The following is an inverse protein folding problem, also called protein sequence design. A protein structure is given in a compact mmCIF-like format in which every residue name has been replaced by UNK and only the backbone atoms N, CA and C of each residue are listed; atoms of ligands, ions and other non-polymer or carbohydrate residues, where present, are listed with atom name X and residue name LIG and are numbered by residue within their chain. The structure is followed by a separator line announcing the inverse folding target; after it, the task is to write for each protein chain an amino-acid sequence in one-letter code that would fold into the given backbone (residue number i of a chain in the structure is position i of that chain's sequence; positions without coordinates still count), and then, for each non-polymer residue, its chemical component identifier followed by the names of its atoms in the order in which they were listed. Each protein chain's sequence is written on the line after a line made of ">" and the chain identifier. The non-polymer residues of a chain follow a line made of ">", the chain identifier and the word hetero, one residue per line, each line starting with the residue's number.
data_IF_273491628019
#
_entry.id   IF_273491628019
#
_cell.length_a   1.000
_cell.length_b   1.000
_cell.length_c   1.000
_cell.angle_alpha   90.00
_cell.angle_beta   90.00
_cell.angle_gamma   90.00
#
_symmetry.space_group_name_H-M   'P 1'
#
loop_
_entity.id
_entity.type
_entity.pdbx_description
1 polymer ?
#
# COMPACT_ATOMS: atom_id res chain seq x y z
N UNK A 1 56.11 32.00 -39.92
CA UNK A 1 55.13 31.35 -40.04
C UNK A 1 54.36 31.86 -38.91
N UNK A 2 53.10 32.51 -39.20
CA UNK A 2 52.03 32.68 -37.85
C UNK A 2 51.11 31.93 -38.25
N UNK A 3 50.69 31.10 -37.12
CA UNK A 3 49.18 30.54 -36.72
C UNK A 3 48.22 30.58 -36.43
N UNK A 4 47.36 31.92 -37.14
CA UNK A 4 46.20 32.16 -36.34
C UNK A 4 45.32 31.56 -36.12
N UNK A 5 45.30 31.68 -34.41
CA UNK A 5 43.69 31.05 -33.86
C UNK A 5 42.73 31.77 -34.10
N UNK A 6 41.84 30.99 -34.88
CA UNK A 6 40.54 30.85 -34.83
C UNK A 6 39.73 30.66 -34.01
N UNK A 7 38.86 31.34 -33.57
CA UNK A 7 37.93 31.38 -32.02
C UNK A 7 36.03 30.96 -32.82
N UNK A 8 36.40 29.59 -32.64
CA UNK A 8 34.98 29.66 -32.53
C UNK A 8 33.84 29.49 -31.92
N UNK A 9 33.08 30.61 -32.04
CA UNK A 9 31.93 31.11 -30.60
C UNK A 9 30.99 30.17 -31.18
N UNK A 10 30.74 29.21 -30.39
CA UNK A 10 29.37 28.55 -30.39
C UNK A 10 28.35 29.08 -29.87
N UNK A 11 27.43 29.80 -30.30
CA UNK A 11 25.94 30.35 -29.61
C UNK A 11 25.09 29.60 -29.56
N UNK A 12 24.99 28.65 -28.40
CA UNK A 12 23.63 27.86 -28.04
C UNK A 12 22.59 29.08 -27.61
N UNK A 13 21.57 28.63 -28.48
CA UNK A 13 20.34 29.01 -28.07
C UNK A 13 19.47 28.56 -27.71
N UNK A 14 19.55 28.13 -26.33
CA UNK A 14 18.29 27.19 -25.58
C UNK A 14 17.30 27.66 -25.85
N UNK A 15 16.55 27.39 -26.76
CA UNK A 15 14.96 27.41 -27.21
C UNK A 15 14.30 26.35 -25.94
N UNK A 16 14.00 26.79 -24.85
CA UNK A 16 13.27 26.41 -23.94
C UNK A 16 11.86 26.64 -24.31
N UNK A 17 11.44 25.44 -25.26
CA UNK A 17 9.90 25.08 -25.90
C UNK A 17 9.09 24.52 -24.18
N UNK A 18 8.69 25.09 -23.80
CA UNK A 18 7.62 24.64 -23.18
C UNK A 18 6.56 23.68 -23.88
N UNK A 19 6.71 22.46 -23.98
CA UNK A 19 6.50 21.47 -24.59
C UNK A 19 5.01 21.13 -23.01
N UNK A 20 4.03 21.87 -22.95
CA UNK A 20 2.71 21.32 -22.57
C UNK A 20 2.39 19.94 -23.02
N UNK A 21 3.00 18.78 -22.25
CA UNK A 21 2.44 17.42 -22.72
C UNK A 21 1.23 17.43 -21.78
N UNK A 22 0.08 17.77 -22.52
CA UNK A 22 -1.22 17.62 -22.36
C UNK A 22 -1.50 16.12 -22.15
N UNK A 23 -1.50 15.31 -21.01
CA UNK A 23 -1.09 13.86 -20.53
C UNK A 23 -3.00 14.05 -21.16
N UNK A 24 -3.23 13.72 -22.79
CA UNK A 24 -4.21 12.72 -23.24
C UNK A 24 -4.64 12.03 -21.98
N UNK A 25 -5.67 11.71 -21.53
CA UNK A 25 -6.08 10.46 -20.48
C UNK A 25 -6.33 9.38 -21.69
N UNK A 26 -5.81 8.26 -21.36
CA UNK A 26 -6.32 6.98 -22.46
C UNK A 26 -7.77 6.79 -22.68
N UNK A 27 -7.98 7.16 -23.64
CA UNK A 27 -9.80 6.73 -23.62
C UNK A 27 -9.83 5.28 -22.13
N UNK A 28 -10.54 5.08 -21.46
CA UNK A 28 -10.74 4.02 -20.53
C UNK A 28 -11.39 2.92 -21.37
N UNK A 29 -10.57 1.85 -21.48
CA UNK A 29 -10.47 0.64 -22.43
C UNK A 29 -12.06 -0.20 -21.59
N UNK A 30 -13.39 0.00 -22.13
CA UNK A 30 -14.69 -0.14 -21.61
C UNK A 30 -14.63 -1.64 -21.39
N UNK A 31 -14.12 -2.71 -21.60
CA UNK A 31 -14.18 -3.50 -21.13
C UNK A 31 -13.63 -4.32 -20.26
N UNK A 32 -12.07 -3.39 -19.53
CA UNK A 32 -11.95 -3.81 -18.17
C UNK A 32 -11.59 -2.78 -17.18
N UNK A 33 -12.75 -2.08 -17.28
CA UNK A 33 -12.94 -0.83 -15.73
C UNK A 33 -14.07 -1.30 -15.01
N UNK A 34 -13.74 -2.10 -13.80
CA UNK A 34 -14.80 -1.93 -12.60
C UNK A 34 -15.30 -0.34 -12.17
N UNK A 35 -16.48 0.19 -12.45
CA UNK A 35 -16.88 1.41 -11.44
C UNK A 35 -18.26 1.06 -11.15
N UNK A 36 -18.01 2.26 -9.85
CA UNK A 36 -19.10 2.32 -9.17
C UNK A 36 -19.48 3.78 -9.29
N UNK A 37 -20.95 4.37 -9.09
CA UNK A 37 -21.82 5.89 -8.63
C UNK A 37 -21.77 6.01 -7.39
N UNK A 38 -20.70 5.69 -6.39
CA UNK A 38 -21.39 6.27 -5.09
C UNK A 38 -19.97 5.62 -4.18
N UNK A 39 -19.22 6.54 -3.12
CA UNK A 39 -18.30 5.87 -2.42
C UNK A 39 -18.46 4.38 -1.73
N UNK A 40 -17.46 3.58 -1.58
CA UNK A 40 -17.63 2.51 -0.52
C UNK A 40 -17.95 2.58 0.81
N UNK A 41 -18.77 1.66 1.45
CA UNK A 41 -19.52 1.90 2.76
C UNK A 41 -18.73 1.14 3.53
N UNK A 42 -18.64 -0.23 2.92
CA UNK A 42 -17.51 -1.62 3.51
C UNK A 42 -16.77 -1.89 2.89
N UNK A 43 -15.75 -2.54 3.65
CA UNK A 43 -14.61 -3.51 3.17
C UNK A 43 -14.92 -4.33 1.40
N UNK A 44 -16.03 -4.38 1.16
CA UNK A 44 -16.01 -5.64 0.25
C UNK A 44 -16.15 -5.15 -1.18
N UNK A 45 -16.60 -3.35 -0.66
CA UNK A 45 -17.42 -2.81 -2.11
C UNK A 45 -16.26 -1.63 -2.44
N UNK A 46 -15.01 -1.77 -1.38
CA UNK A 46 -13.60 -0.63 -1.77
C UNK A 46 -12.47 -1.84 -2.73
N UNK A 47 -12.35 -0.83 -3.61
CA UNK A 47 -11.45 -0.89 -4.97
C UNK A 47 -9.86 -0.85 -4.50
N UNK A 48 -9.57 -2.70 -4.94
CA UNK A 48 -7.91 -3.41 -4.49
C UNK A 48 -6.90 -2.66 -5.58
N UNK A 49 -6.22 -2.17 -5.09
CA UNK A 49 -4.32 -2.18 -6.00
C UNK A 49 -3.57 -2.73 -5.09
N UNK A 50 -2.76 -3.42 -5.71
CA UNK A 50 -1.04 -3.97 -5.22
C UNK A 50 -0.14 -4.19 -6.33
N UNK A 51 0.91 -4.49 -5.83
CA UNK A 51 2.15 -4.77 -6.61
C UNK A 51 2.42 -6.50 -5.88
N UNK A 52 1.70 -6.87 -5.25
CA UNK A 52 2.01 -8.48 -4.49
C UNK A 52 3.06 -8.80 -3.39
N UNK A 53 3.65 -7.15 -3.07
CA UNK A 53 3.74 -6.97 -1.36
C UNK A 53 2.93 -5.59 -1.05
N UNK A 54 3.18 -5.00 -1.21
CA UNK A 54 2.18 -3.44 -0.82
C UNK A 54 0.95 -3.59 -1.44
N UNK A 55 -0.14 -3.49 -0.56
CA UNK A 55 -1.71 -3.15 -1.71
C UNK A 55 -2.24 -1.65 -0.66
N UNK A 56 -3.54 -1.47 -1.10
CA UNK A 56 -4.51 -0.60 -0.34
C UNK A 56 -6.10 -1.14 -0.95
N UNK A 57 -6.68 -0.89 0.14
CA UNK A 57 -8.19 -1.23 -0.61
C UNK A 57 -8.59 0.51 -0.36
N UNK A 58 -8.82 0.57 -1.67
CA UNK A 58 -9.50 2.28 -1.78
C UNK A 58 -11.18 2.59 -1.44
N UNK A 59 -11.82 3.30 -0.58
CA UNK A 59 -12.77 3.28 -0.31
C UNK A 59 -13.72 4.25 -1.40
N UNK A 60 -13.04 5.14 -1.65
CA UNK A 60 -13.51 6.54 -2.75
C UNK A 60 -14.34 7.41 -1.99
N UNK A 61 -14.10 7.97 -0.58
CA UNK A 61 -15.07 8.58 -0.03
C UNK A 61 -14.37 10.13 -0.43
N UNK A 62 -15.84 10.98 -0.54
CA UNK A 62 -15.51 12.38 -0.99
C UNK A 62 -14.56 13.33 0.29
N UNK A 63 -15.57 13.60 0.80
CA UNK A 63 -14.78 14.21 2.07
C UNK A 63 -13.94 13.68 2.91
N UNK A 64 -13.60 12.37 3.23
CA UNK A 64 -12.96 12.02 3.65
C UNK A 64 -12.68 10.64 2.70
N UNK A 65 -11.28 10.24 2.34
CA UNK A 65 -10.89 9.02 1.54
C UNK A 65 -10.33 8.02 2.56
N UNK A 66 -10.46 7.38 2.76
CA UNK A 66 -9.64 5.80 3.46
C UNK A 66 -9.40 5.27 2.49
N UNK A 67 -7.46 4.75 2.95
CA UNK A 67 -6.71 3.89 2.19
C UNK A 67 -6.62 2.39 3.35
N UNK A 68 -7.01 1.39 3.75
CA UNK A 68 -6.95 0.32 4.54
C UNK A 68 -5.26 -0.16 3.41
N UNK A 69 -4.23 0.18 4.22
CA UNK A 69 -3.28 -0.67 3.64
C UNK A 69 -2.43 -2.15 4.11
N UNK A 70 -1.79 -2.82 3.45
CA UNK A 70 -1.71 -3.90 3.27
C UNK A 70 -0.08 -4.33 3.00
N UNK A 71 0.74 -4.77 3.64
CA UNK A 71 2.09 -5.62 3.52
C UNK A 71 2.30 -7.01 4.11
N UNK A 72 2.44 -7.64 2.86
CA UNK A 72 2.27 -9.19 2.36
C UNK A 72 3.29 -9.83 3.71
N UNK A 73 3.46 -9.18 4.43
CA UNK A 73 4.77 -9.88 5.37
C UNK A 73 3.93 -9.37 7.05
N UNK A 74 3.23 -8.94 7.07
CA UNK A 74 2.59 -8.29 8.54
C UNK A 74 1.90 -9.89 9.23
N UNK A 75 3.05 -10.70 9.61
CA UNK A 75 2.11 -11.71 10.39
C UNK A 75 2.96 -11.70 11.71
N UNK A 76 2.01 -12.15 12.54
CA UNK A 76 1.86 -12.13 13.94
C UNK A 76 2.59 -13.25 13.90
N UNK A 77 3.31 -14.28 15.26
CA UNK A 77 3.60 -15.04 14.97
C UNK A 77 5.14 -15.48 15.14
N UNK A 78 5.76 -17.00 15.23
CA UNK A 78 7.36 -17.05 15.33
C UNK A 78 7.28 -18.30 14.71
N UNK A 79 8.53 -18.84 14.12
CA UNK A 79 8.88 -20.10 13.65
C UNK A 79 8.85 -21.02 14.28
N UNK A 80 8.18 -21.87 14.67
CA UNK A 80 7.80 -23.35 14.61
C UNK A 80 8.60 -24.52 14.77
N UNK A 81 9.66 -24.78 15.20
CA UNK A 81 10.86 -25.62 14.85
C UNK A 81 10.06 -26.89 14.88
N UNK A 82 9.18 -27.29 15.90
CA UNK A 82 8.77 -28.76 16.20
C UNK A 82 7.60 -28.92 15.53
N UNK A 83 6.82 -27.92 14.54
CA UNK A 83 5.61 -28.06 14.10
C UNK A 83 6.08 -29.07 13.63
N UNK A 84 6.84 -29.62 12.38
CA UNK A 84 7.05 -30.21 11.03
C UNK A 84 7.29 -32.07 11.36
N UNK A 85 5.88 -32.50 10.84
CA UNK A 85 5.94 -34.08 10.78
C UNK A 85 7.16 -34.35 9.86
N UNK A 86 8.02 -35.06 10.09
CA UNK A 86 9.04 -35.56 9.63
C UNK A 86 8.89 -37.03 8.93
N UNK A 87 7.76 -37.67 9.59
CA UNK A 87 7.41 -38.74 9.03
C UNK A 87 6.25 -38.77 8.24
N UNK A 88 5.37 -37.49 7.72
CA UNK A 88 4.33 -37.16 7.23
C UNK A 88 4.46 -38.23 5.78
N UNK A 89 5.67 -37.86 4.93
CA UNK A 89 5.48 -38.53 3.33
C UNK A 89 5.26 -39.75 3.31
N UNK A 90 5.36 -40.88 4.21
CA UNK A 90 5.50 -42.16 4.68
C UNK A 90 3.75 -42.29 4.20
N UNK A 91 2.78 -41.45 4.35
CA UNK A 91 1.73 -41.93 4.48
C UNK A 91 0.69 -41.65 2.79
N UNK A 92 1.95 -40.64 2.57
CA UNK A 92 0.80 -40.20 1.18
C UNK A 92 1.06 -41.39 0.11
N UNK A 93 1.43 -42.44 -0.27
CA UNK A 93 1.35 -43.11 -1.13
C UNK A 93 -0.48 -44.02 -0.36
N UNK A 94 -0.78 -44.36 1.05
CA UNK A 94 -2.02 -44.50 1.56
C UNK A 94 -2.62 -43.47 0.67
N UNK A 95 -2.83 -42.78 1.32
CA UNK A 95 -3.57 -41.15 0.96
C UNK A 95 -3.75 -41.31 -0.61
N UNK A 96 -3.24 -41.24 -0.91
CA UNK A 96 -3.15 -41.35 -3.07
C UNK A 96 -4.23 -42.61 -2.95
N UNK A 97 -3.55 -43.67 -2.73
CA UNK A 97 -4.94 -45.12 -2.79
C UNK A 97 -5.83 -44.71 -2.43
N UNK A 98 -6.24 -44.31 -1.46
CA UNK A 98 -7.57 -44.30 -0.99
C UNK A 98 -8.33 -43.23 -1.85
N UNK A 99 -7.52 -41.74 -2.41
CA UNK A 99 -7.89 -40.96 -3.92
C UNK A 99 -8.63 -41.99 -4.66
N UNK A 100 -7.55 -42.62 -5.03
CA UNK A 100 -7.37 -43.38 -6.44
C UNK A 100 -9.02 -44.25 -6.36
N UNK A 101 -9.06 -44.98 -5.13
CA UNK A 101 -9.96 -46.08 -4.47
C UNK A 101 -11.47 -45.30 -4.60
N UNK A 102 -11.56 -43.72 -4.44
CA UNK A 102 -12.84 -42.98 -4.60
C UNK A 102 -13.27 -42.70 -2.88
N UNK A 103 -11.70 -43.68 -2.10
CA UNK A 103 -12.82 -42.95 -0.61
C UNK A 103 -12.20 -42.06 0.00
N UNK A 104 -13.16 -40.58 -0.56
CA UNK A 104 -12.32 -39.18 0.23
C UNK A 104 -12.47 -39.36 1.44
N UNK A 105 -13.04 -40.37 2.03
CA UNK A 105 -13.59 -40.12 3.55
C UNK A 105 -12.09 -40.56 4.57
N UNK A 106 -11.87 -42.01 3.67
CA UNK A 106 -10.06 -42.03 4.74
C UNK A 106 -9.12 -41.36 3.66
N UNK A 107 -9.16 -40.97 2.94
CA UNK A 107 -8.29 -39.82 2.10
C UNK A 107 -8.28 -38.62 3.38
N UNK A 108 -9.63 -38.16 3.62
CA UNK A 108 -9.34 -37.26 4.55
C UNK A 108 -8.88 -37.33 5.78
N UNK A 109 -9.68 -38.49 6.43
CA UNK A 109 -9.16 -38.71 7.63
C UNK A 109 -7.70 -39.00 7.55
N UNK A 110 -6.99 -39.11 6.49
CA UNK A 110 -5.06 -39.90 6.92
C UNK A 110 -4.72 -38.58 6.51
N UNK A 111 -5.40 -37.78 5.91
CA UNK A 111 -4.58 -36.08 5.62
C UNK A 111 -4.72 -35.50 6.57
N UNK A 112 -5.74 -35.15 7.03
CA UNK A 112 -5.92 -34.93 8.87
C UNK A 112 -5.07 -35.45 10.12
N UNK A 113 -4.85 -36.72 10.03
CA UNK A 113 -4.26 -37.35 10.59
C UNK A 113 -2.63 -37.34 10.51
N UNK A 114 -1.92 -37.16 9.54
CA UNK A 114 -0.40 -36.70 9.18
C UNK A 114 0.25 -36.31 8.19
N UNK A 115 -0.83 -35.45 7.63
CA UNK A 115 -0.51 -33.62 6.97
C UNK A 115 -0.85 -32.57 7.66
N UNK A 116 -1.19 -32.75 8.68
CA UNK A 116 -1.39 -31.44 9.15
C UNK A 116 0.09 -31.01 10.56
N UNK A 117 0.43 -30.16 10.54
CA UNK A 117 1.43 -29.88 11.61
C UNK A 117 1.18 -31.10 13.08
N UNK A 118 2.21 -30.48 13.39
CA UNK A 118 2.30 -31.20 15.02
C UNK A 118 1.21 -30.43 15.69
N UNK A 119 -0.01 -30.75 16.14
CA UNK A 119 -0.19 -29.86 17.69
C UNK A 119 0.44 -30.04 19.09
N UNK A 120 0.45 -28.57 19.10
CA UNK A 120 1.56 -28.28 20.41
C UNK A 120 -0.03 -28.70 21.54
N UNK A 121 0.87 -29.65 22.36
CA UNK A 121 -0.31 -29.63 23.61
C UNK A 121 -1.75 -28.92 23.69
N UNK A 122 -3.00 -29.06 24.17
CA UNK A 122 -4.17 -28.72 24.42
C UNK A 122 -3.98 -27.75 25.18
N UNK A 123 -2.97 -27.32 26.05
CA UNK A 123 -2.64 -26.28 26.95
C UNK A 123 -1.80 -24.72 26.00
N UNK A 124 -1.49 -25.45 24.70
CA UNK A 124 -0.86 -24.65 23.93
C UNK A 124 -1.52 -23.89 22.80
N UNK A 125 -2.42 -24.61 22.76
CA UNK A 125 -3.76 -24.74 21.67
C UNK A 125 -3.88 -22.57 21.74
N UNK A 126 -4.18 -22.38 22.79
CA UNK A 126 -3.89 -21.15 23.00
C UNK A 126 -2.77 -19.89 22.46
N UNK A 127 -1.76 -20.43 22.68
CA UNK A 127 -0.73 -19.77 22.34
C UNK A 127 -0.54 -19.61 21.08
N UNK A 128 -0.33 -21.10 20.13
CA UNK A 128 -0.26 -21.34 19.01
C UNK A 128 -1.48 -21.07 17.91
N UNK A 129 -2.94 -20.49 18.51
CA UNK A 129 -3.91 -19.90 17.17
C UNK A 129 -2.94 -18.81 17.11
N UNK A 130 -3.08 -17.84 18.04
CA UNK A 130 -2.48 -16.40 18.85
C UNK A 130 -1.19 -16.05 17.86
N UNK A 131 -0.49 -17.01 17.39
CA UNK A 131 0.94 -16.55 16.78
C UNK A 131 1.33 -16.90 15.48
N UNK A 132 -0.03 -17.02 14.92
CA UNK A 132 -0.01 -17.14 13.22
C UNK A 132 -0.89 -16.13 12.83
N UNK A 133 -1.17 -15.18 13.02
CA UNK A 133 -2.55 -14.24 12.10
C UNK A 133 -1.85 -13.25 10.98
N UNK A 134 -2.40 -13.04 9.93
CA UNK A 134 -2.39 -12.13 9.44
C UNK A 134 -3.07 -10.86 9.73
N UNK A 135 -2.25 -9.51 9.48
CA UNK A 135 -2.67 -8.47 9.99
C UNK A 135 -2.78 -7.25 8.85
N UNK A 136 -3.31 -6.29 9.13
CA UNK A 136 -3.24 -5.48 8.14
C UNK A 136 -2.13 -4.37 8.75
N UNK A 137 -1.76 -3.45 7.90
CA UNK A 137 -0.47 -2.45 7.98
C UNK A 137 -1.00 -1.32 8.70
N UNK A 138 -2.08 -1.08 8.60
CA UNK A 138 -2.98 -0.03 9.11
C UNK A 138 -3.79 0.87 7.85
N UNK A 139 -4.55 2.22 8.51
CA UNK A 139 -5.52 2.99 7.70
C UNK A 139 -4.79 4.54 7.36
N UNK A 140 -4.39 5.08 6.08
CA UNK A 140 -4.50 6.12 5.74
C UNK A 140 -5.80 6.78 5.44
N UNK A 141 -6.00 8.19 6.40
CA UNK A 141 -7.39 8.97 6.12
C UNK A 141 -6.42 10.24 5.87
N UNK A 142 -7.91 10.68 4.52
CA UNK A 142 -7.55 11.91 4.28
C UNK A 142 -8.57 12.73 4.36
N UNK A 143 -8.75 13.85 5.34
CA UNK A 143 -9.88 14.85 5.29
C UNK A 143 -9.55 16.10 4.44
N UNK A 144 -10.35 16.07 3.52
CA UNK A 144 -10.84 17.39 2.59
C UNK A 144 -11.30 18.19 3.27
N UNK A 145 -10.86 19.54 3.18
CA UNK A 145 -11.79 21.23 2.81
C UNK A 145 -12.04 21.25 1.95
N UNK A 146 -13.29 20.58 1.08
CA UNK A 146 -13.73 21.19 0.00
C UNK A 146 -14.95 22.81 -0.55
N UNK A 147 -14.87 23.22 -1.43
CA UNK A 147 -15.91 24.58 -1.63
C UNK A 147 -16.68 24.00 -1.32
N UNK A 148 -17.89 25.18 -0.83
CA UNK A 148 -19.70 24.50 -0.82
C UNK A 148 -19.97 24.52 -2.34
N UNK A 149 -21.03 24.00 -2.67
CA UNK A 149 -21.62 23.72 -3.76
C UNK A 149 -22.51 22.79 -3.41
N UNK A 150 -23.28 22.27 -4.40
CA UNK A 150 -23.77 20.82 -4.69
C UNK A 150 -23.22 19.71 -5.43
N UNK A 151 -22.97 18.62 -4.87
CA UNK A 151 -22.52 17.59 -5.44
C UNK A 151 -23.07 17.21 -6.80
N UNK A 152 -22.39 17.31 -7.92
CA UNK A 152 -22.38 16.71 -9.47
C UNK A 152 -22.42 15.51 -9.34
N UNK A 153 -21.54 15.19 -10.65
CA UNK A 153 -21.09 13.66 -10.92
C UNK A 153 -20.10 12.82 -10.25
N UNK A 154 -20.03 12.29 -9.74
CA UNK A 154 -19.15 10.61 -8.89
C UNK A 154 -19.02 9.84 -9.41
N UNK A 155 -17.67 9.45 -9.47
CA UNK A 155 -17.40 7.94 -10.18
C UNK A 155 -16.14 7.60 -9.79
N UNK A 156 -16.35 6.06 -9.06
CA UNK A 156 -14.82 5.80 -8.68
C UNK A 156 -14.84 4.46 -9.55
N UNK A 157 -13.47 3.94 -9.89
CA UNK A 157 -12.72 3.08 -10.44
C UNK A 157 -11.82 2.44 -10.29
N UNK A 158 -11.59 1.48 -10.96
CA UNK A 158 -10.10 0.13 -11.06
C UNK A 158 -10.66 0.14 -13.04
N UNK A 159 -9.14 0.75 -13.41
CA UNK A 159 -8.84 0.11 -14.53
C UNK A 159 -7.86 -0.91 -14.76
N UNK A 160 -8.55 -2.59 -14.25
CA UNK A 160 -7.26 -3.67 -14.72
C UNK A 160 -6.22 -3.50 -15.43
N UNK A 161 -6.22 -3.07 -16.28
CA UNK A 161 -5.03 -2.83 -17.77
C UNK A 161 -4.14 -2.24 -16.83
N UNK A 162 -4.38 -1.09 -16.63
CA UNK A 162 -3.34 -0.28 -16.15
C UNK A 162 -3.28 -0.44 -14.56
N UNK A 163 -3.91 -1.07 -13.88
CA UNK A 163 -3.59 -1.53 -12.51
C UNK A 163 -3.72 0.17 -11.71
N UNK A 164 -4.68 1.25 -11.75
CA UNK A 164 -5.04 2.15 -11.73
C UNK A 164 -6.36 2.04 -11.05
N UNK A 165 -6.70 2.42 -9.75
CA UNK A 165 -7.53 2.82 -9.31
C UNK A 165 -7.92 4.31 -9.10
N UNK A 166 -9.08 5.12 -9.20
CA UNK A 166 -9.58 6.20 -9.49
C UNK A 166 -10.66 6.64 -8.61
N UNK A 167 -10.76 7.83 -8.30
CA UNK A 167 -12.00 8.64 -7.90
C UNK A 167 -12.40 10.01 -9.14
N UNK A 168 -13.35 10.57 -9.40
CA UNK A 168 -13.81 12.13 -10.30
C UNK A 168 -15.16 12.23 -9.65
N UNK A 169 -15.01 13.30 -9.18
CA UNK A 169 -16.27 14.05 -9.03
C UNK A 169 -16.56 15.02 -8.98
N UNK A 170 -17.64 16.07 -9.08
CA UNK A 170 -17.37 17.50 -9.28
C UNK A 170 -18.54 18.30 -8.20
N UNK A 171 -17.83 19.42 -7.54
CA UNK A 171 -18.34 20.20 -6.40
C UNK A 171 -18.71 22.08 -7.00
N UNK A 172 -19.85 22.03 -7.33
CA UNK A 172 -20.44 23.06 -8.04
C UNK A 172 -19.69 23.17 -9.68
N UNK A 173 -19.03 23.93 -9.83
CA UNK A 173 -18.54 24.21 -11.39
C UNK A 173 -17.11 23.30 -11.05
N UNK A 174 -16.51 23.08 -10.14
CA UNK A 174 -15.03 22.22 -10.25
C UNK A 174 -14.93 20.83 -10.07
N UNK A 175 -13.88 20.35 -11.11
CA UNK A 175 -13.43 18.98 -10.97
C UNK A 175 -12.47 18.76 -9.94
N UNK A 176 -12.42 17.45 -9.43
CA UNK A 176 -11.90 16.68 -8.63
C UNK A 176 -11.13 15.10 -8.95
N UNK A 177 -9.88 15.01 -9.22
CA UNK A 177 -9.40 13.52 -9.18
C UNK A 177 -8.69 13.23 -8.25
N UNK A 178 -8.30 11.69 -7.80
CA UNK A 178 -7.71 10.90 -7.16
C UNK A 178 -7.19 9.60 -8.27
N UNK A 179 -5.63 9.67 -8.70
CA UNK A 179 -5.64 8.53 -9.32
C UNK A 179 -4.64 7.74 -8.20
N UNK A 180 -4.56 6.07 -7.59
CA UNK A 180 -3.78 5.53 -6.91
C UNK A 180 -3.01 4.19 -7.88
N UNK A 181 -1.89 3.91 -7.74
CA UNK A 181 -1.03 2.73 -8.33
C UNK A 181 -0.35 2.07 -7.06
N UNK A 182 -0.14 0.88 -6.89
CA UNK A 182 1.01 0.59 -6.80
C UNK A 182 2.58 -0.12 -7.66
N UNK A 183 3.77 0.78 -7.25
CA UNK A 183 4.45 0.28 -7.82
C UNK A 183 5.41 -0.97 -7.27
N UNK A 184 5.85 -1.76 -8.75
CA UNK A 184 6.64 -3.18 -7.73
C UNK A 184 7.94 -2.78 -7.69
N UNK A 185 8.54 -2.30 -9.15
CA UNK A 185 10.26 -1.82 -8.86
C UNK A 185 10.65 -0.91 -8.22
N UNK A 186 9.58 -0.13 -7.56
CA UNK A 186 9.83 1.23 -6.53
C UNK A 186 9.46 1.09 -5.38
N UNK A 187 8.57 -0.07 -5.19
CA UNK A 187 8.00 -0.62 -3.56
C UNK A 187 7.05 0.69 -3.28
N UNK A 188 6.26 1.49 -3.88
CA UNK A 188 5.71 2.50 -3.48
C UNK A 188 4.14 2.28 -3.66
N UNK A 189 3.31 2.83 -3.03
CA UNK A 189 1.73 3.13 -3.59
C UNK A 189 2.09 4.56 -3.65
N UNK A 190 1.40 5.25 -4.55
CA UNK A 190 1.26 6.96 -5.04
C UNK A 190 0.13 6.73 -5.55
N UNK A 191 -0.27 8.01 -4.68
CA UNK A 191 -1.72 8.45 -4.72
C UNK A 191 -1.41 10.07 -5.72
N UNK A 192 -2.29 10.39 -6.83
CA UNK A 192 -1.93 11.95 -7.34
C UNK A 192 -3.77 12.12 -6.71
N UNK A 193 -3.28 13.59 -6.65
CA UNK A 193 -4.34 14.25 -6.01
C UNK A 193 -4.51 15.51 -7.24
N UNK A 194 -6.11 15.28 -8.14
CA UNK A 194 -5.97 16.88 -8.48
C UNK A 194 -7.20 17.48 -8.67
N UNK A 195 -7.04 19.39 -9.44
CA UNK A 195 -8.43 19.79 -9.36
C UNK A 195 -7.90 20.86 -10.21
N UNK A 196 -9.00 21.21 -11.05
CA UNK A 196 -9.28 22.30 -12.03
C UNK A 196 -9.86 23.74 -10.99
N UNK A 197 -9.71 23.60 -9.93
CA UNK A 197 -10.03 24.75 -8.85
C UNK A 197 -8.14 25.84 -8.63
N UNK A 198 -8.04 26.36 -8.77
CA UNK A 198 -6.57 27.15 -8.66
C UNK A 198 -6.37 26.89 -6.65
N UNK A 199 -5.79 26.37 -6.34
CA UNK A 199 -5.20 26.47 -4.76
C UNK A 199 -6.86 25.73 -4.35
N UNK A 200 -7.41 24.78 -5.10
CA UNK A 200 -8.60 24.14 -4.31
C UNK A 200 -8.03 22.88 -3.43
N UNK A 201 -6.68 22.06 -3.42
CA UNK A 201 -6.56 21.21 -2.73
C UNK A 201 -6.29 21.41 -1.05
N UNK A 202 -7.04 21.43 -0.05
CA UNK A 202 -6.70 21.78 1.19
C UNK A 202 -7.54 20.67 2.07
N UNK A 203 -6.57 19.41 2.60
CA UNK A 203 -6.52 18.37 3.07
C UNK A 203 -5.93 18.19 4.32
N UNK A 204 -5.86 17.03 5.21
CA UNK A 204 -5.22 16.63 6.17
C UNK A 204 -4.70 15.15 6.36
N UNK A 205 -4.02 14.38 6.84
CA UNK A 205 -3.78 13.08 6.22
C UNK A 205 -3.32 12.10 7.84
N UNK A 206 -4.10 11.55 8.45
CA UNK A 206 -3.51 10.87 9.44
C UNK A 206 -3.37 9.43 9.10
N UNK A 207 -1.99 8.55 9.26
CA UNK A 207 -2.05 7.32 9.42
C UNK A 207 -1.89 6.74 10.86
N UNK A 208 -2.52 5.39 10.65
CA UNK A 208 -2.95 5.09 11.83
C UNK A 208 -3.33 3.71 11.95
N UNK A 209 -2.91 2.58 13.44
CA UNK A 209 -3.51 1.36 12.86
C UNK A 209 -4.11 1.06 14.78
N UNK A 210 -4.95 0.40 14.81
CA UNK A 210 -5.81 -0.33 16.05
C UNK A 210 -4.65 -0.83 16.96
N UNK A 211 -3.67 -1.62 16.56
CA UNK A 211 -2.47 -2.61 17.64
C UNK A 211 -1.14 -1.67 17.63
N UNK A 212 -0.76 -1.21 18.35
CA UNK A 212 0.68 -1.30 18.66
C UNK A 212 1.33 -0.83 17.52
N UNK A 213 0.72 0.30 17.40
CA UNK A 213 1.69 1.34 16.46
C UNK A 213 1.47 2.41 17.47
N UNK A 214 2.83 3.47 16.80
CA UNK A 214 3.20 4.62 17.15
C UNK A 214 3.32 5.91 15.85
N UNK A 215 2.68 6.58 15.71
CA UNK A 215 3.00 7.36 14.26
C UNK A 215 2.80 8.61 15.04
N UNK A 216 4.42 9.56 14.54
CA UNK A 216 4.97 10.44 14.38
C UNK A 216 5.07 10.94 13.20
N UNK A 217 5.54 12.31 13.28
CA UNK A 217 5.68 13.26 11.94
C UNK A 217 7.23 13.85 12.02
N UNK A 218 7.95 13.59 10.90
CA UNK A 218 9.21 14.32 10.99
C UNK A 218 9.33 15.43 10.07
N UNK A 219 10.72 15.48 9.48
CA UNK A 219 10.72 17.01 8.12
C UNK A 219 10.03 15.95 6.89
N UNK A 220 10.15 14.95 6.63
CA UNK A 220 9.89 14.22 5.53
C UNK A 220 8.60 13.57 5.50
N UNK A 221 7.36 13.91 6.64
CA UNK A 221 6.48 13.20 6.70
C UNK A 221 6.17 12.34 8.17
N UNK A 222 4.82 12.13 7.52
CA UNK A 222 4.51 10.73 8.93
C UNK A 222 5.30 9.90 8.75
N UNK A 223 5.47 9.00 9.81
CA UNK A 223 6.44 8.23 10.39
C UNK A 223 5.76 7.20 11.06
N UNK A 224 5.00 5.96 10.77
CA UNK A 224 4.07 4.86 11.61
C UNK A 224 5.64 3.93 11.80
N UNK A 225 5.19 3.31 13.50
CA UNK A 225 6.03 2.11 13.63
C UNK A 225 5.45 0.88 14.72
N UNK A 226 5.43 -0.15 14.46
CA UNK A 226 4.64 -0.87 15.18
C UNK A 226 5.58 -2.25 15.34
N UNK A 227 4.76 -3.01 16.00
CA UNK A 227 4.99 -4.70 16.14
C UNK A 227 4.07 -5.43 15.72
N UNK A 228 3.66 -6.67 15.17
CA UNK A 228 2.65 -7.32 15.23
C UNK A 228 2.30 -7.67 16.48
N UNK A 229 2.12 -7.43 17.49
CA UNK A 229 1.92 -7.68 18.82
C UNK A 229 -0.17 -7.95 18.87
N UNK A 230 -0.29 -9.06 19.63
CA UNK A 230 -1.61 -9.68 19.44
C UNK A 230 -1.97 -10.02 21.03
N UNK A 231 -3.18 -9.32 21.69
CA UNK A 231 -3.65 -9.59 23.05
C UNK A 231 -2.37 -9.54 24.82
N UNK A 232 -1.16 -8.77 24.77
CA UNK A 232 -0.43 -8.86 25.35
C UNK A 232 1.12 -9.08 24.61
N UNK A 233 0.90 -10.73 23.77
CA UNK A 233 1.60 -10.84 23.08
C UNK A 233 2.51 -10.32 22.25
N UNK A 234 3.93 -10.66 22.38
CA UNK A 234 4.71 -9.65 21.36
C UNK A 234 4.96 -10.56 19.91
N UNK A 235 4.45 -9.36 19.17
CA UNK A 235 4.50 -10.27 17.97
C UNK A 235 6.11 -10.37 17.43
N UNK A 236 5.97 -11.42 16.13
CA UNK A 236 7.52 -11.32 15.64
C UNK A 236 7.95 -10.68 14.82
N UNK A 237 7.57 -9.76 13.95
CA UNK A 237 7.59 -8.89 13.14
C UNK A 237 7.39 -7.53 13.22
N UNK A 238 8.29 -6.62 13.63
CA UNK A 238 8.32 -4.94 13.40
C UNK A 238 8.12 -4.41 12.14
N UNK A 239 7.60 -3.53 12.21
CA UNK A 239 7.48 -2.41 10.93
C UNK A 239 7.58 -1.36 11.10
N UNK A 240 7.94 -0.26 9.84
CA UNK A 240 7.56 1.16 9.83
C UNK A 240 7.47 1.69 8.31
N UNK A 241 6.01 2.53 8.36
CA UNK A 241 5.31 2.71 7.33
C UNK A 241 6.20 4.24 7.59
N UNK A 242 6.06 4.77 6.15
CA UNK A 242 6.37 6.23 5.70
C UNK A 242 4.86 6.85 4.58
N UNK A 243 4.64 7.89 4.94
CA UNK A 243 3.69 8.88 4.39
C UNK A 243 4.65 9.89 3.89
N UNK A 244 4.86 10.31 2.52
CA UNK A 244 5.40 11.50 2.66
C UNK A 244 4.49 12.38 1.38
N UNK A 245 4.15 13.58 1.36
CA UNK A 245 3.35 14.48 0.70
C UNK A 245 4.34 15.07 -0.45
N UNK A 246 4.37 15.62 -1.79
CA UNK A 246 4.93 16.65 -2.60
C UNK A 246 3.84 17.24 -3.11
N UNK A 247 3.12 18.53 -2.75
CA UNK A 247 2.24 19.26 -3.19
C UNK A 247 2.55 20.70 -4.16
N UNK A 248 2.11 20.84 -5.55
CA UNK A 248 2.65 21.74 -6.52
C UNK A 248 1.33 23.18 -5.94
N UNK A 249 2.23 23.87 -5.79
CA UNK A 249 1.12 25.14 -4.99
C UNK A 249 0.72 24.93 -3.92
N UNK A 250 0.61 25.88 -3.02
CA UNK A 250 0.13 26.08 -1.63
C UNK A 250 0.91 25.91 -0.35
N UNK A 251 0.63 25.08 0.87
CA UNK A 251 1.93 24.91 1.72
C UNK A 251 1.57 23.99 2.28
N UNK A 252 2.61 22.57 2.68
CA UNK A 252 2.74 21.55 3.31
C UNK A 252 3.21 22.03 4.79
N UNK A 253 2.29 20.92 5.53
CA UNK A 253 3.18 21.08 7.13
C UNK A 253 2.89 19.66 7.84
N UNK A 254 3.95 19.39 8.59
CA UNK A 254 3.81 17.99 9.11
C UNK A 254 4.26 18.37 10.72
N UNK A 255 3.27 17.84 11.45
CA UNK A 255 2.83 18.01 13.11
C UNK A 255 2.12 17.48 14.05
N UNK A 256 2.62 16.53 15.31
CA UNK A 256 1.93 15.97 15.81
C UNK A 256 1.12 14.99 15.57
N UNK A 257 2.55 13.80 14.09
CA UNK A 257 1.38 12.71 13.48
C UNK A 257 0.25 13.29 12.74
N UNK A 258 0.68 14.03 12.18
CA UNK A 258 -0.88 14.69 11.16
C UNK A 258 0.14 15.51 9.84
N UNK A 259 0.03 15.09 8.45
CA UNK A 259 0.51 16.10 7.50
C UNK A 259 -0.90 16.81 7.06
N UNK A 260 -0.57 18.27 6.71
CA UNK A 260 -1.68 19.34 6.58
C UNK A 260 -1.24 19.66 5.05
N UNK A 261 -1.84 19.73 3.89
CA UNK A 261 -1.58 20.65 3.14
C UNK A 261 -2.70 21.31 2.81
N UNK A 262 -2.63 22.62 1.88
CA UNK A 262 -3.48 24.19 2.04
C UNK A 262 -2.92 24.72 1.33
N UNK A 263 -4.13 24.76 0.24
CA UNK A 263 -3.86 25.86 -1.57
C UNK A 263 -3.30 25.50 -2.00
N UNK A 264 -2.82 24.16 -2.33
CA UNK A 264 -2.40 23.53 -3.65
C UNK A 264 -3.33 23.15 -4.79
N UNK A 265 -2.61 23.27 -6.44
CA UNK A 265 -3.03 22.81 -7.44
C UNK A 265 -3.01 21.53 -7.26
N UNK A 266 -2.52 20.51 -7.09
CA UNK A 266 -1.78 19.40 -7.14
C UNK A 266 -1.01 18.69 -6.39
N UNK A 267 -1.36 17.39 -5.78
CA UNK A 267 -0.43 16.95 -4.81
C UNK A 267 -0.06 15.23 -4.89
N UNK A 268 1.18 15.13 -4.80
CA UNK A 268 1.03 13.60 -4.84
C UNK A 268 1.70 12.82 -3.46
N UNK A 269 1.23 11.46 -3.09
CA UNK A 269 1.05 11.16 -1.53
C UNK A 269 2.05 10.17 -1.87
N UNK A 270 3.62 9.49 -1.06
CA UNK A 270 3.87 8.65 -1.57
C UNK A 270 3.79 7.71 0.00
N UNK A 271 3.24 6.27 -0.22
CA UNK A 271 3.38 5.38 0.64
C UNK A 271 4.32 4.13 0.84
N UNK A 272 5.13 4.22 1.58
CA UNK A 272 6.10 2.91 1.84
C UNK A 272 5.83 2.26 3.14
N UNK A 273 6.41 0.85 2.86
CA UNK A 273 6.52 0.40 4.34
C UNK A 273 7.71 -0.84 4.11
N UNK A 274 8.54 -0.81 5.26
CA UNK A 274 9.45 -2.08 5.50
C UNK A 274 8.89 -2.90 6.66
N UNK A 275 9.01 -4.32 6.79
CA UNK A 275 9.22 -5.31 7.60
C UNK A 275 10.46 -5.64 8.30
N UNK A 276 10.88 -6.53 9.67
CA UNK A 276 11.67 -6.92 10.06
C UNK A 276 11.83 -8.74 9.29
N UNK A 277 10.58 -8.55 8.32
CA UNK A 277 10.48 -10.07 7.47
C UNK A 277 11.93 -10.08 6.66
N UNK A 278 12.04 -11.39 6.61
CA UNK A 278 12.78 -11.60 4.90
C UNK A 278 13.02 -13.45 4.78
N UNK A 279 12.69 -13.63 3.59
CA UNK A 279 12.71 -15.06 3.40
C UNK A 279 13.96 -15.37 3.39
N UNK A 280 14.73 -15.45 4.41
CA UNK A 280 15.67 -16.66 4.49
C UNK A 280 15.51 -17.17 6.30
N UNK A 281 15.94 -18.42 5.56
CA UNK A 281 15.69 -19.57 7.26
C UNK A 281 16.93 -19.53 7.70
N UNK A 282 18.41 -19.19 7.15
CA UNK A 282 19.68 -19.09 7.79
C UNK A 282 19.22 -17.49 8.70
N UNK A 283 19.13 -16.67 8.52
CA UNK A 283 18.96 -15.36 9.57
C UNK A 283 17.51 -15.05 10.14
N UNK A 284 16.82 -16.86 10.51
CA UNK A 284 15.97 -17.02 11.03
C UNK A 284 14.79 -15.86 10.97
N UNK A 285 14.16 -15.69 9.34
CA UNK A 285 13.06 -15.08 8.73
C UNK A 285 13.29 -13.66 9.09
N UNK A 286 15.02 -13.14 9.88
CA UNK A 286 14.59 -11.72 10.36
C UNK A 286 16.26 -10.73 9.28
N UNK A 287 15.37 -9.40 9.34
CA UNK A 287 16.59 -8.43 9.11
C UNK A 287 16.24 -7.25 10.10
N UNK A 288 16.67 -6.59 10.43
CA UNK A 288 17.13 -5.44 10.73
C UNK A 288 16.27 -3.93 9.75
N UNK A 289 15.04 -3.21 10.30
CA UNK A 289 14.58 -2.34 9.16
C UNK A 289 15.77 -1.35 9.02
N UNK A 290 16.38 -1.05 7.78
CA UNK A 290 16.60 0.17 7.44
C UNK A 290 15.88 1.42 6.83
N UNK A 291 15.74 2.36 8.46
CA UNK A 291 14.57 3.53 7.98
C UNK A 291 15.01 4.48 6.83
N UNK A 292 16.47 4.40 6.65
CA UNK A 292 17.47 5.19 5.04
C UNK A 292 16.85 4.43 4.07
N UNK A 293 16.56 3.10 3.53
CA UNK A 293 15.56 2.75 2.54
C UNK A 293 14.38 2.91 2.69
N UNK A 294 13.39 3.11 3.69
CA UNK A 294 12.23 3.13 3.85
C UNK A 294 12.23 4.64 3.38
N UNK A 295 13.21 5.70 3.66
CA UNK A 295 12.91 7.23 3.04
C UNK A 295 13.13 7.46 1.66
N UNK A 296 14.34 6.56 1.22
CA UNK A 296 15.00 7.01 -0.64
C UNK A 296 14.66 6.38 -1.14
N UNK A 297 13.31 5.14 -1.24
CA UNK A 297 12.91 4.92 -2.48
C UNK A 297 12.06 5.92 -3.07
N UNK A 298 11.84 7.12 -3.09
CA UNK A 298 11.21 8.24 -3.27
C UNK A 298 11.99 9.65 -3.50
N UNK A 299 13.16 9.38 -3.60
CA UNK A 299 13.70 10.92 -3.77
C UNK A 299 14.08 10.77 -5.05
N UNK A 300 14.31 9.61 -5.76
CA UNK A 300 14.80 9.80 -7.04
C UNK A 300 13.73 9.28 -8.23
N UNK A 301 12.50 9.35 -8.13
CA UNK A 301 11.33 9.60 -8.98
C UNK A 301 11.50 11.42 -9.27
#
# INVERSE_FOLDING_TARGET
>A
MKIEKYKISFLVTVLSGFISVGMAQAPFSKNYTIWYDKPAEIWEEALSIGNGRLGAMCFGGIHEEKLQLNDVTIWSGEPQPNSDRTDAYKKLPEIREALRNRDYKLAEVLTHQYMTCNSVSNEDIYNTIYSSSYQTLGDLSLKFKLPEGEMGSYRRWLDITRAISGVDFKIGEYSFSREIFSSAPDSVIVMKLGTDMKGGLSFSMLLDRKFSAVTTSDSHGLVMKGNTDYMEHRGNCDYEARVKVVADGGRVSNSKGKISVQGADSAYVYITCQTSYILDYKKNYRRAIDSKAVSYTHLRA
#
